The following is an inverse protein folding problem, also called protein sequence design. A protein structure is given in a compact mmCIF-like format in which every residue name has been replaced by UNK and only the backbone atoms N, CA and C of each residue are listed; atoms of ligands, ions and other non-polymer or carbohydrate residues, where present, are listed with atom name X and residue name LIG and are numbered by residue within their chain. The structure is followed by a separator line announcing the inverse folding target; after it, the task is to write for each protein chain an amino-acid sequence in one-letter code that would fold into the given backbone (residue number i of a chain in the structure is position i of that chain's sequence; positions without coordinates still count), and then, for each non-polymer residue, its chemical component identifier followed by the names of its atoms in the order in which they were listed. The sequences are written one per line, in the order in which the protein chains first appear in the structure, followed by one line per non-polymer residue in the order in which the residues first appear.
data_IF_432941354569
#
_entry.id   IF_432941354569
#
_cell.length_a   1.000
_cell.length_b   1.000
_cell.length_c   1.000
_cell.angle_alpha   90.00
_cell.angle_beta   90.00
_cell.angle_gamma   90.00
#
_symmetry.space_group_name_H-M   'P 1'
#
loop_
_entity.id
_entity.type
_entity.pdbx_description
1 polymer ?
#
# COMPACT_ATOMS: atom_id res chain seq x y z
N UNK A 1 -6.60 -1.21 34.82
CA UNK A 1 -6.42 -1.54 33.48
C UNK A 1 -6.43 -2.98 32.87
N UNK A 2 -7.67 -2.67 31.93
CA UNK A 2 -7.41 -3.86 30.86
C UNK A 2 -6.83 -3.89 29.50
N UNK A 3 -5.58 -4.96 29.50
CA UNK A 3 -5.23 -5.31 28.11
C UNK A 3 -6.07 -5.68 26.85
N UNK A 4 -7.01 -4.69 26.71
CA UNK A 4 -7.93 -5.36 25.68
C UNK A 4 -6.94 -6.13 24.16
N UNK A 5 -6.62 -7.55 24.33
CA UNK A 5 -5.22 -8.16 23.80
C UNK A 5 -6.03 -8.96 22.88
N UNK A 6 -7.44 -8.91 22.29
CA UNK A 6 -8.05 -10.03 20.90
C UNK A 6 -8.09 -9.00 19.98
N UNK A 7 -8.92 -8.17 19.69
CA UNK A 7 -9.82 -7.71 18.95
C UNK A 7 -7.99 -6.88 17.88
N UNK A 8 -7.03 -6.15 18.95
CA UNK A 8 -5.92 -5.81 17.49
C UNK A 8 -5.29 -6.71 17.21
N UNK A 9 -4.93 -7.86 17.69
CA UNK A 9 -4.66 -9.07 17.03
C UNK A 9 -4.91 -9.70 15.84
N UNK A 10 -6.37 -9.68 16.22
CA UNK A 10 -7.10 -10.64 15.09
C UNK A 10 -6.90 -9.45 13.52
N UNK A 11 -7.23 -8.29 13.90
CA UNK A 11 -6.81 -7.35 12.87
C UNK A 11 -5.82 -7.08 12.12
N UNK A 12 -4.38 -7.36 12.71
CA UNK A 12 -3.03 -7.33 12.56
C UNK A 12 -3.05 -8.79 11.31
N UNK A 13 -3.42 -9.79 12.11
CA UNK A 13 -3.60 -10.86 11.02
C UNK A 13 -4.51 -11.28 9.85
N UNK A 14 -5.75 -10.24 10.14
CA UNK A 14 -6.77 -9.66 8.77
C UNK A 14 -5.81 -9.38 8.24
N UNK A 15 -5.38 -8.24 8.17
CA UNK A 15 -4.69 -7.30 6.99
C UNK A 15 -3.16 -7.75 6.64
N UNK A 16 -2.83 -8.77 7.04
CA UNK A 16 -1.48 -9.48 6.67
C UNK A 16 -2.30 -10.40 5.66
N UNK A 17 -3.30 -11.02 5.73
CA UNK A 17 -3.76 -12.11 4.90
C UNK A 17 -4.20 -11.42 3.70
N UNK A 18 -4.98 -10.33 4.13
CA UNK A 18 -5.61 -8.79 2.86
C UNK A 18 -4.94 -8.83 2.28
N UNK A 19 -3.26 -8.62 2.49
CA UNK A 19 -2.18 -7.90 1.50
C UNK A 19 -1.78 -9.35 0.42
N UNK A 20 -1.12 -10.51 1.37
CA UNK A 20 -1.08 -11.59 0.94
C UNK A 20 -2.04 -12.07 -0.53
N UNK A 21 -3.42 -11.72 -0.36
CA UNK A 21 -4.08 -12.46 -1.18
C UNK A 21 -4.07 -11.15 -2.25
N UNK A 22 -4.61 -9.64 -2.12
CA UNK A 22 -4.26 -8.79 -2.76
C UNK A 22 -3.23 -8.80 -3.89
N UNK A 23 -1.80 -9.41 -3.40
CA UNK A 23 -0.38 -9.32 -4.11
C UNK A 23 -0.88 -10.48 -5.12
N UNK A 24 -1.43 -11.46 -5.08
CA UNK A 24 -2.11 -12.77 -5.95
C UNK A 24 -3.11 -12.06 -7.23
N UNK A 25 -4.21 -11.38 -6.66
CA UNK A 25 -5.08 -10.41 -7.50
C UNK A 25 -4.57 -9.87 -8.41
N UNK A 26 -3.58 -9.06 -8.15
CA UNK A 26 -3.11 -7.77 -8.51
C UNK A 26 -2.30 -8.31 -9.43
N UNK A 27 -1.69 -9.04 -9.16
CA UNK A 27 -0.18 -9.49 -10.08
C UNK A 27 -1.04 -9.87 -11.45
N UNK A 28 -2.10 -11.16 -11.13
CA UNK A 28 -2.88 -11.53 -11.92
C UNK A 28 -4.10 -10.64 -13.19
N UNK A 29 -4.16 -9.49 -12.11
CA UNK A 29 -4.82 -8.68 -12.87
C UNK A 29 -4.23 -7.91 -14.01
N UNK A 30 -2.86 -7.29 -13.40
CA UNK A 30 -2.07 -6.92 -14.17
C UNK A 30 -1.45 -7.45 -15.38
N UNK A 31 -1.45 -8.74 -15.05
CA UNK A 31 -1.24 -9.64 -15.82
C UNK A 31 -1.86 -9.64 -17.41
N UNK A 32 -3.20 -9.76 -17.03
CA UNK A 32 -4.49 -9.94 -18.11
C UNK A 32 -4.60 -8.43 -18.63
N UNK A 33 -4.40 -7.67 -18.46
CA UNK A 33 -4.53 -6.20 -19.05
C UNK A 33 -3.11 -6.34 -19.95
N UNK A 34 -2.19 -6.59 -19.69
CA UNK A 34 -0.90 -7.32 -20.70
C UNK A 34 -0.73 -8.16 -21.72
N UNK A 35 -1.67 -9.08 -21.66
CA UNK A 35 -2.63 -10.33 -22.16
C UNK A 35 -2.81 -9.45 -23.38
N UNK A 36 -4.41 -8.12 -22.69
CA UNK A 36 -4.77 -8.08 -24.23
C UNK A 36 -4.32 -7.02 -24.72
N UNK A 37 -3.58 -6.12 -24.12
CA UNK A 37 -2.67 -5.71 -24.97
C UNK A 37 -1.72 -6.16 -25.94
N UNK A 38 -1.34 -7.59 -25.69
CA UNK A 38 -0.19 -8.63 -26.65
C UNK A 38 -1.75 -8.91 -27.03
N UNK A 39 -2.37 -9.24 -27.36
CA UNK A 39 -3.38 -10.06 -27.71
C UNK A 39 -4.18 -8.55 -29.50
N UNK A 40 -4.02 -7.85 -28.57
CA UNK A 40 -4.64 -6.66 -29.34
C UNK A 40 -3.70 -6.14 -30.94
N UNK A 41 -1.87 -6.43 -30.46
CA UNK A 41 -1.06 -6.18 -31.18
C UNK A 41 -1.42 -7.34 -32.29
N UNK A 42 -0.97 -8.73 -31.80
CA UNK A 42 -1.25 -9.86 -32.88
C UNK A 42 -2.04 -9.69 -33.14
N UNK A 43 -3.99 -9.18 -33.22
CA UNK A 43 -4.70 -8.87 -33.81
C UNK A 43 -4.47 -7.65 -34.97
N UNK A 44 -3.71 -6.57 -35.46
CA UNK A 44 -3.40 -5.81 -35.65
C UNK A 44 -2.47 -6.27 -36.72
N UNK A 45 -1.62 -7.10 -36.39
CA UNK A 45 -0.73 -7.83 -36.81
C UNK A 45 -1.75 -8.54 -38.34
N UNK A 46 -2.24 -9.53 -38.05
CA UNK A 46 -3.13 -10.56 -38.38
C UNK A 46 -3.79 -9.63 -39.70
N UNK A 47 -4.74 -8.27 -38.67
CA UNK A 47 -5.46 -7.67 -40.04
C UNK A 47 -4.38 -7.19 -41.22
N UNK A 48 -3.36 -6.87 -40.74
CA UNK A 48 -1.98 -6.19 -41.63
C UNK A 48 -1.88 -6.99 -42.71
N UNK A 49 -1.73 -8.61 -42.19
CA UNK A 49 -1.48 -9.48 -43.02
C UNK A 49 -3.13 -9.83 -44.21
N UNK A 50 -3.71 -9.90 -43.90
CA UNK A 50 -5.20 -10.08 -44.55
C UNK A 50 -5.28 -8.63 -45.48
N UNK A 51 -4.94 -7.77 -44.83
CA UNK A 51 -5.15 -6.15 -46.23
C UNK A 51 -3.75 -6.21 -46.99
N UNK A 52 -3.00 -7.12 -46.88
CA UNK A 52 -1.86 -7.38 -48.25
C UNK A 52 -2.79 -7.83 -49.82
N UNK A 53 -2.09 -6.82 -50.82
CA UNK A 53 -2.78 -7.13 -52.00
C UNK A 53 -4.69 -6.54 -51.80
N UNK A 54 -5.15 -5.80 -50.95
CA UNK A 54 -6.68 -5.21 -50.99
C UNK A 54 -6.42 -4.25 -51.71
N UNK A 55 -7.21 -4.38 -53.13
CA UNK A 55 -7.18 -3.16 -53.75
C UNK A 55 -8.21 -2.13 -53.85
N UNK A 56 -9.05 -1.72 -52.18
CA UNK A 56 -9.60 -0.62 -52.23
C UNK A 56 -9.17 0.04 -51.47
N UNK A 57 -8.85 1.15 -51.72
CA UNK A 57 -7.77 2.08 -51.04
C UNK A 57 -8.81 2.27 -49.87
N UNK A 58 -9.98 2.81 -49.65
CA UNK A 58 -10.90 2.84 -48.56
C UNK A 58 -10.37 1.69 -47.48
N UNK A 59 -10.92 0.34 -47.77
CA UNK A 59 -10.46 -0.90 -46.59
C UNK A 59 -8.85 -0.65 -46.79
N UNK A 60 -7.97 -0.40 -47.26
CA UNK A 60 -6.50 -0.94 -46.94
C UNK A 60 -6.22 0.70 -46.10
N UNK A 61 -7.11 1.94 -46.07
CA UNK A 61 -6.64 2.82 -45.20
C UNK A 61 -7.16 2.32 -43.91
N UNK A 62 -8.20 2.16 -43.78
CA UNK A 62 -9.16 1.36 -42.66
C UNK A 62 -8.16 0.32 -41.82
N UNK A 63 -7.41 -0.31 -42.70
CA UNK A 63 -6.26 -1.25 -42.26
C UNK A 63 -5.60 -0.94 -40.96
N UNK A 64 -4.97 0.38 -41.88
CA UNK A 64 -3.50 0.50 -41.81
C UNK A 64 -3.85 1.62 -40.66
N UNK A 65 -5.34 2.40 -40.21
CA UNK A 65 -5.19 3.13 -39.47
C UNK A 65 -5.56 2.19 -38.28
N UNK A 66 -6.22 1.20 -38.18
CA UNK A 66 -6.60 0.32 -37.11
C UNK A 66 -5.22 0.00 -36.50
N UNK A 67 -4.20 -0.42 -37.30
CA UNK A 67 -2.71 -1.03 -37.02
C UNK A 67 -1.68 0.06 -36.31
N UNK A 68 -2.18 1.17 -36.94
CA UNK A 68 -1.18 2.28 -36.42
C UNK A 68 -1.31 2.78 -35.24
N UNK A 69 -3.23 2.87 -34.58
CA UNK A 69 -3.55 3.08 -33.47
C UNK A 69 -2.90 1.99 -32.51
N UNK A 70 -2.80 0.54 -32.73
CA UNK A 70 -2.85 -0.35 -31.95
C UNK A 70 -0.97 0.01 -32.11
N UNK A 71 -0.50 -0.38 -32.36
CA UNK A 71 1.13 -0.06 -32.11
C UNK A 71 1.29 1.18 -31.63
N UNK A 72 1.04 2.31 -31.36
CA UNK A 72 1.30 3.61 -30.72
C UNK A 72 0.63 3.50 -29.36
N UNK A 73 -0.75 2.22 -29.33
CA UNK A 73 -0.82 2.44 -28.03
C UNK A 73 0.22 1.65 -27.14
N UNK A 74 0.72 0.43 -27.92
CA UNK A 74 1.69 -0.25 -27.02
C UNK A 74 3.38 0.47 -27.26
N UNK A 75 3.39 1.06 -27.94
CA UNK A 75 4.61 1.56 -28.26
C UNK A 75 5.19 2.79 -27.31
N UNK A 76 3.95 3.38 -27.05
CA UNK A 76 3.87 4.62 -25.81
C UNK A 76 4.59 4.64 -24.98
N UNK A 77 5.58 5.25 -24.84
CA UNK A 77 6.72 5.63 -23.43
C UNK A 77 5.38 6.52 -22.58
N UNK A 78 5.65 5.66 -21.32
CA UNK A 78 4.77 6.53 -20.13
C UNK A 78 5.63 7.91 -20.10
N UNK A 79 4.83 9.06 -20.40
CA UNK A 79 5.48 10.04 -20.68
C UNK A 79 4.94 10.49 -18.93
N UNK A 80 6.07 10.71 -18.14
CA UNK A 80 6.10 10.99 -16.93
C UNK A 80 5.05 12.46 -16.75
N UNK A 81 3.69 12.26 -16.21
CA UNK A 81 2.95 13.47 -16.10
C UNK A 81 3.19 14.16 -14.88
N UNK A 82 4.30 14.36 -14.45
CA UNK A 82 4.48 15.28 -13.24
C UNK A 82 3.61 16.14 -13.69
N UNK A 83 2.80 16.39 -13.00
CA UNK A 83 2.84 18.29 -13.02
C UNK A 83 3.87 19.70 -12.66
N UNK A 84 4.27 19.67 -13.47
CA UNK A 84 5.22 20.74 -13.05
C UNK A 84 4.57 22.07 -12.54
N UNK A 85 4.14 21.97 -11.52
CA UNK A 85 3.54 23.61 -11.09
C UNK A 85 4.71 24.16 -10.17
N UNK A 86 4.97 25.18 -11.08
CA UNK A 86 5.41 26.31 -10.56
C UNK A 86 7.06 26.23 -10.82
N UNK A 87 7.22 26.60 -12.46
CA UNK A 87 8.89 27.30 -12.88
C UNK A 87 8.74 28.23 -12.85
N UNK A 88 8.75 29.47 -12.09
CA UNK A 88 9.20 30.90 -12.20
C UNK A 88 10.53 30.72 -13.21
N UNK A 89 10.00 31.96 -13.97
CA UNK A 89 10.88 32.19 -15.62
C UNK A 89 12.24 32.66 -15.31
N UNK A 90 12.68 33.02 -13.86
CA UNK A 90 13.56 33.97 -13.24
C UNK A 90 15.24 33.15 -12.83
N UNK A 91 15.27 31.96 -12.96
CA UNK A 91 16.13 31.58 -12.58
C UNK A 91 17.04 30.16 -13.02
N UNK A 92 18.42 30.72 -13.48
CA UNK A 92 19.58 29.79 -13.85
C UNK A 92 19.55 28.19 -12.66
N UNK A 93 19.53 27.42 -13.79
CA UNK A 93 19.84 26.20 -13.33
C UNK A 93 20.89 25.56 -13.10
N UNK A 94 21.77 25.31 -11.89
CA UNK A 94 23.03 24.69 -11.49
C UNK A 94 22.64 23.42 -10.80
N UNK A 95 23.21 22.71 -11.68
CA UNK A 95 22.99 21.00 -11.56
C UNK A 95 23.67 20.21 -9.93
N UNK A 96 22.37 19.34 -9.84
CA UNK A 96 23.56 18.46 -8.80
C UNK A 96 22.56 16.76 -8.89
N UNK A 97 22.86 15.90 -9.01
CA UNK A 97 21.97 14.45 -9.27
C UNK A 97 22.18 14.22 -7.48
N UNK A 98 20.88 14.15 -7.06
CA UNK A 98 20.85 13.22 -6.25
C UNK A 98 19.42 12.76 -5.84
N UNK A 99 19.48 11.24 -5.79
CA UNK A 99 19.14 10.01 -5.84
C UNK A 99 17.79 10.39 -5.71
N UNK A 100 16.35 10.36 -6.63
CA UNK A 100 15.05 10.46 -6.35
C UNK A 100 14.73 9.25 -5.49
N UNK A 101 14.59 9.30 -4.25
CA UNK A 101 13.82 8.20 -3.31
C UNK A 101 12.46 8.76 -2.11
N UNK A 102 12.51 10.20 -1.96
CA UNK A 102 11.59 10.57 -0.82
C UNK A 102 10.58 11.57 -1.16
N UNK A 103 10.34 11.66 -2.55
CA UNK A 103 8.73 12.29 -2.78
C UNK A 103 7.16 11.74 -3.06
N UNK A 104 6.92 11.08 -2.61
CA UNK A 104 5.85 10.29 -2.70
C UNK A 104 4.48 11.49 -2.47
N UNK A 105 3.49 12.01 -3.65
CA UNK A 105 2.55 12.42 -3.52
C UNK A 105 1.64 12.30 -2.66
N UNK A 106 1.28 12.99 -1.22
CA UNK A 106 0.08 12.34 -0.43
C UNK A 106 -1.38 12.71 -0.66
N UNK A 107 -1.40 13.57 -1.25
CA UNK A 107 -2.34 14.28 -2.28
C UNK A 107 -2.58 13.37 -3.83
N UNK A 108 -3.62 13.27 -4.23
CA UNK A 108 -3.90 12.85 -5.32
C UNK A 108 -5.12 13.46 -6.53
N UNK A 109 -3.92 14.65 -6.99
CA UNK A 109 -4.74 15.35 -7.30
C UNK A 109 -5.49 14.59 -8.73
N UNK A 110 -6.91 14.68 -7.96
CA UNK A 110 -8.03 14.41 -8.70
C UNK A 110 -8.54 15.07 -10.30
N UNK A 111 -7.81 16.57 -10.00
CA UNK A 111 -8.62 17.28 -11.25
C UNK A 111 -7.70 17.45 -12.07
N UNK A 112 -6.28 16.62 -12.38
CA UNK A 112 -5.48 16.34 -13.23
C UNK A 112 -5.96 15.68 -14.61
N UNK A 113 -6.33 16.75 -15.87
CA UNK A 113 -6.99 16.47 -17.04
C UNK A 113 -6.02 15.69 -17.39
N UNK A 114 -6.92 14.23 -17.55
CA UNK A 114 -5.79 12.98 -18.28
C UNK A 114 -5.40 13.29 -19.95
N UNK A 115 -3.76 12.67 -20.39
CA UNK A 115 -3.33 13.60 -21.47
C UNK A 115 -4.62 12.42 -22.43
N UNK A 116 -4.98 13.75 -24.20
CA UNK A 116 -5.85 12.89 -24.84
C UNK A 116 -5.50 11.30 -24.86
N UNK A 117 -4.41 10.77 -24.76
CA UNK A 117 -4.08 9.41 -25.31
C UNK A 117 -3.63 8.65 -23.97
N UNK A 118 -4.62 8.03 -23.34
CA UNK A 118 -3.55 7.11 -21.98
C UNK A 118 -3.49 5.62 -22.56
N UNK A 119 -2.47 5.52 -22.59
CA UNK A 119 -1.44 4.27 -23.26
C UNK A 119 -0.85 3.36 -22.14
N UNK A 120 -0.76 2.26 -22.15
CA UNK A 120 -0.54 1.20 -21.50
C UNK A 120 0.46 1.34 -20.37
N UNK A 121 1.01 1.94 -21.21
CA UNK A 121 2.56 1.93 -20.42
C UNK A 121 2.25 3.30 -19.03
N UNK A 122 1.50 4.26 -19.52
CA UNK A 122 0.84 5.61 -18.77
C UNK A 122 -0.07 4.63 -17.49
N UNK A 123 -0.93 3.90 -18.06
CA UNK A 123 -1.57 3.00 -16.98
C UNK A 123 -0.70 2.39 -15.89
N UNK A 124 0.14 1.56 -16.40
CA UNK A 124 1.13 0.74 -15.25
C UNK A 124 1.86 1.12 -14.40
N UNK A 125 2.58 2.53 -15.47
CA UNK A 125 2.81 3.43 -14.32
C UNK A 125 1.85 3.87 -13.04
N UNK A 126 1.40 4.49 -13.69
CA UNK A 126 -0.15 5.09 -12.16
C UNK A 126 -0.53 4.24 -11.33
N UNK A 127 -0.55 2.97 -12.33
CA UNK A 127 -1.21 1.86 -11.13
C UNK A 127 -0.39 1.23 -9.98
N UNK A 128 1.16 1.56 -10.74
CA UNK A 128 2.26 0.84 -9.80
C UNK A 128 2.66 2.07 -8.42
N UNK A 129 2.56 3.24 -9.09
CA UNK A 129 2.65 4.50 -8.32
C UNK A 129 1.70 4.33 -7.41
N UNK A 130 0.39 5.23 -8.04
CA UNK A 130 -0.82 5.38 -7.14
C UNK A 130 -1.38 4.39 -6.12
N UNK A 131 -1.50 2.81 -6.36
CA UNK A 131 -2.04 1.76 -5.93
C UNK A 131 -0.90 1.24 -5.00
N UNK A 132 -0.20 0.25 -5.85
CA UNK A 132 0.77 -0.21 -4.80
C UNK A 132 2.17 0.51 -3.99
N UNK A 133 2.57 1.53 -4.47
CA UNK A 133 3.02 2.30 -3.71
C UNK A 133 2.35 2.38 -2.18
N UNK A 134 1.22 2.87 -2.33
CA UNK A 134 0.14 2.98 -0.66
C UNK A 134 -0.02 1.76 0.05
N UNK A 135 -0.13 0.51 -1.07
CA UNK A 135 -0.29 -0.39 -0.03
C UNK A 135 1.05 -1.00 0.81
N UNK A 136 2.36 -0.72 -0.51
CA UNK A 136 3.32 -1.20 0.69
C UNK A 136 4.44 -0.07 1.96
N UNK A 137 3.48 0.98 1.75
CA UNK A 137 3.31 1.73 2.92
C UNK A 137 2.79 1.18 3.94
N UNK A 138 1.74 0.89 4.00
CA UNK A 138 0.63 0.36 5.00
C UNK A 138 1.14 -1.27 5.28
N UNK A 139 1.67 -1.86 4.73
CA UNK A 139 2.23 -2.98 4.99
C UNK A 139 3.64 -3.04 5.97
N UNK A 140 4.31 -1.90 5.39
CA UNK A 140 5.59 -1.41 6.57
C UNK A 140 5.07 -1.26 7.68
N UNK A 141 3.93 0.00 7.94
CA UNK A 141 3.53 0.43 9.29
C UNK A 141 2.81 -0.85 9.51
N UNK A 142 2.21 -1.62 9.33
CA UNK A 142 1.74 -3.37 9.84
C UNK A 142 2.95 -3.94 10.74
N UNK A 143 4.37 -4.17 9.85
CA UNK A 143 5.29 -4.70 10.27
C UNK A 143 5.88 -4.13 11.77
N UNK A 144 6.00 -3.01 11.96
CA UNK A 144 6.14 -2.12 12.77
C UNK A 144 5.33 -2.49 13.67
N UNK A 145 4.10 -1.89 13.76
CA UNK A 145 2.82 -2.11 14.85
C UNK A 145 2.91 -3.98 15.64
N UNK A 146 3.15 -4.96 14.65
CA UNK A 146 3.53 -6.46 14.75
C UNK A 146 4.74 -6.32 15.85
N UNK A 147 5.50 -5.59 15.37
CA UNK A 147 6.48 -5.75 16.48
C UNK A 147 6.68 -4.87 17.76
N UNK A 148 5.89 -4.44 17.88
CA UNK A 148 5.54 -3.49 19.20
C UNK A 148 4.53 -3.75 19.90
N UNK A 149 3.63 -4.88 19.23
CA UNK A 149 2.70 -5.58 20.06
C UNK A 149 3.36 -6.76 20.75
N UNK A 150 4.55 -7.39 19.67
CA UNK A 150 5.38 -8.26 20.76
C UNK A 150 6.26 -7.70 21.73
N UNK A 151 6.42 -6.98 21.56
CA UNK A 151 7.58 -6.01 22.38
C UNK A 151 6.39 -6.18 23.96
N UNK A 152 5.50 -5.32 23.78
CA UNK A 152 4.09 -5.01 24.72
C UNK A 152 3.76 -6.58 25.27
N UNK A 153 3.73 -7.37 24.54
CA UNK A 153 3.45 -8.36 25.21
C UNK A 153 4.16 -9.39 25.77
N UNK A 154 5.15 -9.35 25.47
CA UNK A 154 6.53 -9.31 26.50
C UNK A 154 6.61 -8.93 27.85
N UNK A 155 6.77 -7.78 27.68
CA UNK A 155 6.50 -6.63 28.92
C UNK A 155 5.40 -7.37 29.82
N UNK A 156 4.29 -7.12 29.33
CA UNK A 156 2.88 -7.52 29.97
C UNK A 156 2.95 -9.12 30.55
N UNK A 157 3.26 -10.14 30.08
CA UNK A 157 3.96 -11.67 30.29
C UNK A 157 4.97 -11.09 31.86
N UNK A 158 5.64 -10.52 31.58
CA UNK A 158 6.63 -10.23 33.03
C UNK A 158 5.95 -9.77 34.20
N UNK A 159 5.46 -8.58 33.98
CA UNK A 159 4.50 -7.60 34.69
C UNK A 159 3.66 -8.63 35.17
N UNK A 160 3.09 -9.59 34.63
CA UNK A 160 1.87 -10.96 35.41
C UNK A 160 2.41 -11.86 36.16
N UNK A 161 3.76 -12.73 36.00
CA UNK A 161 4.82 -13.34 36.36
C UNK A 161 5.08 -12.55 37.85
N UNK A 162 5.39 -11.28 37.97
CA UNK A 162 6.05 -10.41 38.94
C UNK A 162 4.63 -10.34 39.95
N UNK A 163 3.64 -9.47 39.34
CA UNK A 163 2.38 -10.11 40.13
C UNK A 163 1.95 -11.04 40.94
N UNK A 164 1.90 -12.11 39.99
CA UNK A 164 1.46 -13.17 40.02
C UNK A 164 2.45 -13.82 41.84
N UNK A 165 3.73 -13.42 41.66
CA UNK A 165 4.60 -13.55 42.63
C UNK A 165 4.48 -12.55 43.71
N UNK A 166 4.04 -11.75 43.98
CA UNK A 166 3.94 -10.79 44.84
C UNK A 166 2.32 -11.28 45.93
N UNK A 167 1.49 -11.69 44.41
CA UNK A 167 0.17 -12.26 45.61
C UNK A 167 0.09 -13.13 46.30
N UNK A 168 1.29 -14.01 45.99
CA UNK A 168 1.98 -15.67 46.30
C UNK A 168 1.47 -15.51 47.79
N UNK A 169 3.25 -14.35 47.79
CA UNK A 169 4.09 -14.35 49.09
C UNK A 169 3.06 -13.58 49.79
N UNK A 170 2.09 -12.40 49.89
CA UNK A 170 1.06 -12.03 50.26
C UNK A 170 0.17 -12.44 51.02
N UNK A 171 -0.38 -13.81 50.31
CA UNK A 171 -1.30 -15.03 50.64
C UNK A 171 -0.45 -15.50 51.66
N UNK A 172 1.15 -16.12 51.75
CA UNK A 172 1.95 -16.99 52.55
C UNK A 172 1.80 -16.18 53.55
N UNK A 173 2.34 -15.22 53.91
CA UNK A 173 2.69 -14.43 54.92
C UNK A 173 1.46 -14.32 55.50
N UNK A 174 0.29 -13.64 54.84
CA UNK A 174 -1.02 -13.51 55.53
C UNK A 174 -1.79 -14.87 56.44
N UNK A 175 -1.38 -16.17 55.70
CA UNK A 175 -1.26 -17.50 56.76
C UNK A 175 -0.57 -17.45 58.02
N UNK A 176 0.30 -16.72 57.58
CA UNK A 176 1.34 -16.97 58.87
C UNK A 176 1.45 -16.03 59.87
N UNK A 177 0.43 -14.91 59.81
CA UNK A 177 0.03 -13.40 60.36
C UNK A 177 1.24 -13.10 60.77
N UNK A 178 2.53 -13.05 59.65
CA UNK A 178 3.46 -12.15 59.76
C UNK A 178 3.48 -10.76 58.94
N UNK A 179 3.68 -9.96 59.48
CA UNK A 179 3.60 -8.25 58.92
C UNK A 179 4.49 -8.39 57.08
N UNK A 180 3.74 -7.90 56.00
CA UNK A 180 4.87 -7.89 54.48
C UNK A 180 5.80 -6.91 54.78
N UNK A 181 5.44 -5.85 55.00
CA UNK A 181 6.32 -4.87 55.78
C UNK A 181 7.84 -5.09 56.22
N UNK A 182 8.02 -6.15 56.83
CA UNK A 182 9.46 -6.19 57.45
C UNK A 182 10.10 -7.66 56.75
N UNK A 183 9.20 -8.26 55.66
CA UNK A 183 9.62 -8.85 55.03
C UNK A 183 10.52 -8.71 53.62
N UNK A 184 11.88 -8.83 54.10
CA UNK A 184 12.83 -8.05 53.01
C UNK A 184 12.84 -8.99 51.55
N UNK A 185 12.28 -9.79 51.21
CA UNK A 185 12.21 -10.74 50.13
C UNK A 185 10.86 -10.08 49.64
N UNK A 186 10.22 -10.10 50.20
CA UNK A 186 8.48 -9.46 49.61
C UNK A 186 8.54 -7.99 49.16
N UNK A 187 9.47 -7.51 49.77
CA UNK A 187 9.96 -5.58 49.57
C UNK A 187 10.74 -5.73 47.95
N UNK A 188 11.60 -6.77 48.23
CA UNK A 188 12.12 -6.73 46.56
C UNK A 188 11.19 -7.40 45.56
N UNK A 189 10.71 -8.37 45.61
CA UNK A 189 9.75 -8.77 44.69
C UNK A 189 8.58 -7.68 43.97
N UNK A 190 8.36 -6.60 45.39
CA UNK A 190 7.41 -6.03 44.66
C UNK A 190 7.86 -4.81 44.03
N UNK A 191 9.30 -3.98 44.45
CA UNK A 191 10.27 -3.42 43.44
C UNK A 191 10.15 -3.97 42.02
N UNK A 192 10.48 -5.37 42.15
CA UNK A 192 10.14 -5.32 40.52
C UNK A 192 9.01 -5.80 39.76
N UNK A 193 7.90 -5.44 40.73
CA UNK A 193 6.27 -5.71 40.16
C UNK A 193 6.06 -4.23 39.94
N UNK A 194 6.64 -3.28 40.48
CA UNK A 194 6.49 -1.90 39.77
C UNK A 194 7.13 -1.22 38.80
N UNK A 195 8.82 -2.38 38.95
CA UNK A 195 9.29 -1.62 37.52
C UNK A 195 9.10 -1.98 36.45
N UNK A 196 8.31 -3.80 36.12
CA UNK A 196 7.92 -4.45 35.31
C UNK A 196 6.52 -3.68 34.83
N UNK A 197 5.71 -3.17 35.98
CA UNK A 197 4.70 -2.41 35.46
C UNK A 197 4.59 -1.18 35.31
N UNK A 198 5.72 -0.18 34.71
CA UNK A 198 6.15 1.01 34.26
C UNK A 198 6.87 0.63 33.12
N UNK A 199 7.59 -0.25 32.60
CA UNK A 199 7.93 -0.53 31.49
C UNK A 199 6.50 -1.53 30.76
N UNK A 200 6.05 -2.16 31.38
CA UNK A 200 4.53 -2.94 30.05
C UNK A 200 3.25 -1.61 30.11
N UNK A 201 3.52 -0.58 31.01
CA UNK A 201 2.60 0.48 30.43
C UNK A 201 3.49 1.24 29.50
N UNK A 202 4.76 1.78 29.72
CA UNK A 202 5.30 2.51 28.49
C UNK A 202 5.32 1.86 27.11
N UNK A 203 5.43 0.34 27.42
CA UNK A 203 5.37 -0.07 25.91
C UNK A 203 4.23 0.04 25.06
N UNK A 204 2.93 -0.56 26.06
CA UNK A 204 1.31 -0.21 25.78
C UNK A 204 1.13 0.89 25.35
N UNK A 205 1.23 2.26 26.23
CA UNK A 205 0.95 3.26 25.27
C UNK A 205 2.07 3.87 23.86
N UNK A 206 3.31 3.12 23.68
CA UNK A 206 3.82 3.07 22.34
C UNK A 206 3.11 2.30 21.53
N UNK A 207 2.68 1.09 21.97
CA UNK A 207 1.88 0.48 20.64
C UNK A 207 0.65 1.07 20.53
N UNK A 208 0.04 1.39 21.47
CA UNK A 208 -1.46 2.26 21.50
C UNK A 208 -1.41 3.29 20.27
N UNK A 209 -0.33 4.15 20.53
CA UNK A 209 0.36 5.24 19.52
C UNK A 209 0.10 4.42 17.83
N UNK A 210 0.84 3.96 17.85
CA UNK A 210 1.78 2.95 16.40
C UNK A 210 0.05 2.29 16.09
N UNK A 211 -0.60 1.93 16.84
CA UNK A 211 -1.92 1.12 16.06
C UNK A 211 -2.73 2.40 16.06
N UNK A 212 -2.81 3.09 16.76
CA UNK A 212 -3.89 4.18 16.00
C UNK A 212 -3.46 5.00 14.69
N UNK A 213 -2.23 5.24 14.69
CA UNK A 213 -1.60 5.26 13.41
C UNK A 213 -1.64 4.57 12.04
N UNK A 214 -1.53 3.27 12.24
CA UNK A 214 -2.00 2.22 11.46
C UNK A 214 -3.68 2.23 11.05
N UNK A 215 -4.47 2.58 12.00
CA UNK A 215 -5.67 2.96 11.29
C UNK A 215 -5.92 3.90 10.62
N UNK A 216 -5.24 5.35 11.08
CA UNK A 216 -5.41 6.53 10.07
C UNK A 216 -5.25 6.12 8.34
N UNK A 217 -3.45 5.73 8.56
CA UNK A 217 -2.82 5.13 7.56
C UNK A 217 -3.80 3.99 6.61
N UNK A 218 -4.55 2.61 7.50
CA UNK A 218 -5.74 1.98 6.57
C UNK A 218 -6.50 2.65 6.09
N UNK A 219 -7.26 3.83 6.42
CA UNK A 219 -7.96 4.58 6.01
C UNK A 219 -7.63 5.27 5.06
N UNK A 220 -6.69 5.77 4.65
CA UNK A 220 -6.03 6.58 3.74
C UNK A 220 -6.21 5.37 2.74
N UNK A 221 -5.44 4.42 2.74
CA UNK A 221 -4.44 3.46 2.15
C UNK A 221 -6.06 3.13 1.20
N UNK A 222 -7.07 2.36 1.79
CA UNK A 222 -8.60 2.15 1.41
C UNK A 222 -8.66 2.77 0.33
N UNK A 223 -9.02 4.24 0.59
CA UNK A 223 -9.40 5.44 0.00
C UNK A 223 -8.54 5.07 -1.04
N UNK A 224 -6.78 5.22 -1.32
CA UNK A 224 -6.30 5.32 -2.58
C UNK A 224 -6.45 4.72 -3.10
N UNK A 225 -6.60 3.23 -2.69
CA UNK A 225 -6.90 1.55 -3.49
C UNK A 225 -7.85 1.97 -4.33
N UNK A 226 -9.06 2.10 -4.20
CA UNK A 226 -9.89 2.21 -4.45
C UNK A 226 -10.37 3.11 -5.40
N UNK A 227 -10.06 4.63 -5.08
CA UNK A 227 -9.95 5.45 -6.05
C UNK A 227 -9.09 5.40 -6.97
N UNK A 228 -7.76 4.96 -7.00
CA UNK A 228 -7.00 4.47 -7.89
C UNK A 228 -6.82 3.45 -9.11
N UNK A 229 -7.23 2.67 -8.33
CA UNK A 229 -7.66 1.54 -9.66
C UNK A 229 -8.79 1.70 -10.05
N UNK A 230 -10.35 2.23 -9.91
CA UNK A 230 -11.34 3.16 -10.41
C UNK A 230 -10.74 4.04 -11.12
N UNK A 231 -9.95 5.04 -11.07
CA UNK A 231 -9.80 6.21 -12.38
C UNK A 231 -8.91 5.56 -13.00
N UNK A 232 -7.57 4.91 -12.92
CA UNK A 232 -6.49 4.45 -13.76
C UNK A 232 -7.13 3.45 -14.62
N UNK A 233 -8.15 2.32 -13.92
CA UNK A 233 -9.10 1.63 -14.93
C UNK A 233 -9.94 2.46 -15.68
N UNK A 234 -10.49 3.31 -15.29
CA UNK A 234 -11.47 3.92 -16.57
C UNK A 234 -10.87 4.77 -17.43
N UNK A 235 -10.05 5.43 -17.00
CA UNK A 235 -8.54 6.09 -18.06
C UNK A 235 -8.38 5.35 -19.02
N UNK A 236 -8.26 4.36 -19.07
CA UNK A 236 -7.64 3.20 -19.49
C UNK A 236 -8.40 3.04 -20.65
N UNK A 237 -9.23 2.17 -20.01
CA UNK A 237 -10.34 1.57 -21.39
C UNK A 237 -11.24 2.49 -21.87
N UNK A 238 -11.40 3.95 -21.18
CA UNK A 238 -11.75 4.57 -22.26
C UNK A 238 -10.86 5.06 -23.16
N UNK A 239 -9.31 4.94 -22.96
CA UNK A 239 -8.03 5.06 -23.95
C UNK A 239 -8.46 4.21 -25.16
N UNK A 240 -8.87 3.37 -24.81
CA UNK A 240 -8.43 1.80 -25.32
C UNK A 240 -10.33 1.64 -26.36
N UNK A 241 -11.08 2.14 -26.01
CA UNK A 241 -12.13 2.42 -26.73
C UNK A 241 -11.59 3.48 -27.64
N UNK A 242 -10.95 4.72 -27.54
CA UNK A 242 -10.87 5.40 -28.74
C UNK A 242 -9.77 4.91 -29.92
N UNK A 243 -8.52 3.99 -29.25
CA UNK A 243 -7.55 3.02 -30.03
C UNK A 243 -8.63 2.42 -31.15
N UNK A 244 -9.43 1.44 -30.47
CA UNK A 244 -10.32 0.61 -31.31
C UNK A 244 -11.44 1.28 -32.15
N UNK A 245 -11.82 2.28 -31.64
CA UNK A 245 -12.47 3.47 -32.56
C UNK A 245 -12.08 3.99 -33.66
N UNK A 246 -11.74 3.40 -34.92
CA UNK A 246 -10.60 3.38 -35.96
C UNK A 246 -11.80 3.64 -37.17
N UNK A 247 -13.13 4.04 -36.42
CA UNK A 247 -14.19 4.85 -37.66
C UNK A 247 -14.22 5.88 -37.18
N UNK A 248 -13.45 7.09 -37.66
CA UNK A 248 -13.79 8.43 -38.24
C UNK A 248 -14.54 8.47 -39.59
N UNK A 249 -15.36 7.74 -39.60
CA UNK A 249 -16.71 8.62 -40.77
C UNK A 249 -17.57 9.41 -39.84
#
# INVERSE_FOLDING_TARGET
MSFIQDDEGVLLAKLKHAFSTYDSAIKKYLSAVKELDTNLETLAISVREMAQSETNEEVRALCDTFCNKIDKHKSATAGVSVSAATADPNKPSKGKKKSSADVVPTTIDTTSIPPEEYYFSTYMTDFSLKVSSAVEQLRQELHEVEKSKKKRDEKVKSYQKHRSAVDSMETKLAKKNQAVTEDKKYNKELEKREESKSLAEAENETFQAQYQQLLQKRTETLRLMVSGISLTSAQYYKGMVKVLDSNGL
#
